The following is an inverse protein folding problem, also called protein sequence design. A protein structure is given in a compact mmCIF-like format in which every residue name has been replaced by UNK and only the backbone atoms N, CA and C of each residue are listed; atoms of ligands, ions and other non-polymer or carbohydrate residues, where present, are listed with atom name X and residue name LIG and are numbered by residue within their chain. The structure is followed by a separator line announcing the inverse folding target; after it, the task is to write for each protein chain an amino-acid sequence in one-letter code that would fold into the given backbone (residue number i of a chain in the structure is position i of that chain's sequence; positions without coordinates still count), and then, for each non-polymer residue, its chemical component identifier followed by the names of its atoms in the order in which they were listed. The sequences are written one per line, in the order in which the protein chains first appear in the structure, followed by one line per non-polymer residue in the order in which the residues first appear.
data_IF_200911216778
#
_entry.id   IF_200911216778
#
_cell.length_a   1.000
_cell.length_b   1.000
_cell.length_c   1.000
_cell.angle_alpha   90.00
_cell.angle_beta   90.00
_cell.angle_gamma   90.00
#
_symmetry.space_group_name_H-M   'P 1'
#
loop_
_entity.id
_entity.type
_entity.pdbx_description
1 polymer ?
#
# COMPACT_ATOMS: atom_id res chain seq x y z
N UNK A 1 -1.45 39.50 -3.45
CA UNK A 1 -0.78 38.19 -2.07
C UNK A 1 -1.83 37.50 -1.96
N UNK A 2 -3.09 37.85 -2.38
CA UNK A 2 -4.40 37.10 -2.25
C UNK A 2 -4.63 36.26 -3.21
N UNK A 3 -4.13 36.30 -4.29
CA UNK A 3 -3.94 35.22 -5.80
C UNK A 3 -3.49 34.59 -5.53
N UNK A 4 -1.96 34.23 -4.78
CA UNK A 4 -1.48 33.30 -4.34
C UNK A 4 -1.65 32.65 -3.07
N UNK A 5 -2.20 33.21 -2.56
CA UNK A 5 -3.04 31.89 -1.32
C UNK A 5 -4.13 31.03 -1.60
N UNK A 6 -4.86 31.85 -3.02
CA UNK A 6 -5.93 30.88 -3.20
C UNK A 6 -5.41 29.72 -4.43
N UNK A 7 -4.39 30.10 -5.16
CA UNK A 7 -4.00 29.11 -5.85
C UNK A 7 -2.95 28.15 -4.75
N UNK A 8 -2.64 28.31 -3.70
CA UNK A 8 -2.06 27.37 -3.03
C UNK A 8 -2.84 26.26 -2.09
N UNK A 9 -3.98 27.14 -1.60
CA UNK A 9 -5.24 26.74 -1.02
C UNK A 9 -5.86 25.54 -1.94
N UNK A 10 -6.08 25.73 -3.26
CA UNK A 10 -6.86 25.02 -4.14
C UNK A 10 -5.74 23.86 -4.08
N UNK A 11 -4.52 23.80 -4.32
CA UNK A 11 -3.44 23.14 -4.50
C UNK A 11 -3.59 21.95 -2.86
N UNK A 12 -3.48 23.07 -2.30
CA UNK A 12 -3.57 21.95 -0.20
C UNK A 12 -5.02 21.12 -0.90
N UNK A 13 -6.09 21.77 -1.08
CA UNK A 13 -7.39 20.95 -0.75
C UNK A 13 -7.59 19.59 -1.51
N UNK A 14 -6.06 19.36 -2.53
CA UNK A 14 -6.07 18.11 -3.05
C UNK A 14 -5.76 17.51 -1.68
N UNK A 15 -5.10 17.05 -1.14
CA UNK A 15 -4.42 16.33 -0.18
C UNK A 15 -6.07 16.23 0.80
N UNK A 16 -6.90 16.54 1.30
CA UNK A 16 -7.96 16.66 1.62
C UNK A 16 -8.74 16.04 0.89
N UNK A 17 -9.12 14.46 0.63
CA UNK A 17 -9.71 13.34 -0.31
C UNK A 17 -11.69 13.72 0.50
N UNK A 18 -12.10 13.95 -0.48
CA UNK A 18 -13.72 13.76 -0.16
C UNK A 18 -13.95 12.19 0.61
N UNK A 19 -15.30 12.14 0.71
CA UNK A 19 -15.40 10.68 1.81
C UNK A 19 -15.62 9.51 0.27
N UNK A 20 -16.60 10.26 -0.47
CA UNK A 20 -16.45 9.03 -1.59
C UNK A 20 -15.19 8.94 -2.42
N UNK A 21 -14.41 9.81 -2.44
CA UNK A 21 -12.99 9.00 -3.06
C UNK A 21 -12.70 8.21 -1.92
N UNK A 22 -12.64 8.52 -0.36
CA UNK A 22 -11.40 7.77 0.92
C UNK A 22 -12.68 6.57 0.68
N UNK A 23 -13.65 6.47 0.06
CA UNK A 23 -14.44 5.15 0.13
C UNK A 23 -14.20 4.16 -1.42
N UNK A 24 -13.58 4.72 -2.11
CA UNK A 24 -12.88 4.16 -3.58
C UNK A 24 -11.72 3.56 -3.06
N UNK A 25 -11.28 4.18 -2.17
CA UNK A 25 -9.31 3.87 -1.91
C UNK A 25 -9.33 2.65 -0.86
N UNK A 26 -10.38 2.99 0.14
CA UNK A 26 -10.45 1.90 1.29
C UNK A 26 -10.89 0.55 0.40
N UNK A 27 -11.86 1.03 -0.15
CA UNK A 27 -11.93 -0.37 -1.07
C UNK A 27 -11.55 -1.45 -1.93
N UNK A 28 -10.91 -0.52 -1.84
CA UNK A 28 -9.61 -1.03 -3.52
C UNK A 28 -8.66 -1.52 -2.36
N UNK A 29 -7.71 -1.06 -0.81
CA UNK A 29 -6.78 -1.10 -0.28
C UNK A 29 -7.56 -2.83 0.24
N UNK A 30 -8.43 -2.60 0.82
CA UNK A 30 -9.47 -3.73 1.85
C UNK A 30 -9.28 -5.12 0.58
N UNK A 31 -9.84 -4.68 -0.73
CA UNK A 31 -9.48 -6.12 -1.81
C UNK A 31 -8.40 -6.61 -1.80
N UNK A 32 -7.36 -6.06 -1.92
CA UNK A 32 -6.08 -6.10 -1.68
C UNK A 32 -5.59 -6.71 -0.95
N UNK A 33 -5.84 -6.41 0.50
CA UNK A 33 -5.63 -6.99 1.64
C UNK A 33 -6.32 -8.24 2.22
N UNK A 34 -7.73 -8.43 1.44
CA UNK A 34 -8.28 -10.04 1.48
C UNK A 34 -7.35 -10.70 0.52
N UNK A 35 -7.15 -10.40 -1.03
CA UNK A 35 -6.59 -11.05 -1.75
C UNK A 35 -5.71 -11.85 -1.19
N UNK A 36 -4.32 -10.81 -0.71
CA UNK A 36 -3.43 -11.32 0.02
C UNK A 36 -3.50 -12.48 1.04
N UNK A 37 -4.45 -12.40 2.17
CA UNK A 37 -4.65 -12.91 3.05
C UNK A 37 -5.17 -14.31 2.49
N UNK A 38 -6.11 -14.47 1.88
CA UNK A 38 -7.00 -15.55 1.46
C UNK A 38 -5.90 -16.73 0.90
N UNK A 39 -4.42 -15.95 0.12
CA UNK A 39 -3.71 -16.84 -0.27
C UNK A 39 -2.80 -16.40 0.03
N UNK A 40 -2.39 -16.51 1.39
CA UNK A 40 -1.30 -16.39 2.62
C UNK A 40 -0.50 -17.79 1.85
N UNK A 41 -1.14 -18.42 2.33
CA UNK A 41 -0.51 -20.18 2.82
C UNK A 41 0.06 -20.55 1.10
N UNK A 42 -0.38 -20.14 0.11
CA UNK A 42 -0.09 -20.39 -1.51
C UNK A 42 1.15 -19.61 -1.90
N UNK A 43 2.08 -18.58 -1.09
CA UNK A 43 2.86 -18.15 -1.60
C UNK A 43 3.87 -18.19 -1.13
N UNK A 44 4.61 -18.05 -1.98
CA UNK A 44 6.36 -18.65 -1.85
C UNK A 44 6.82 -17.45 -0.23
N UNK A 45 7.81 -18.07 0.51
CA UNK A 45 7.83 -17.46 1.93
C UNK A 45 9.29 -16.43 1.37
N UNK A 46 10.15 -16.88 -0.18
CA UNK A 46 10.92 -16.48 -0.57
C UNK A 46 10.56 -15.61 -2.36
N UNK A 47 10.83 -14.61 -3.05
CA UNK A 47 10.83 -14.44 -4.08
C UNK A 47 12.31 -13.86 -4.39
N UNK A 48 12.88 -13.97 -6.04
CA UNK A 48 13.95 -13.30 -6.07
C UNK A 48 13.96 -11.85 -6.54
N UNK A 49 14.25 -11.05 -5.99
CA UNK A 49 13.91 -9.38 -6.12
C UNK A 49 14.59 -9.27 -7.81
N UNK A 50 14.00 -8.70 -8.44
CA UNK A 50 14.30 -7.84 -9.83
C UNK A 50 15.82 -6.84 -9.10
N UNK A 51 17.07 -7.34 -9.99
CA UNK A 51 18.10 -6.58 -10.10
C UNK A 51 18.61 -5.17 -9.67
N UNK A 52 17.37 -4.96 -10.09
CA UNK A 52 17.50 -3.27 -10.47
C UNK A 52 17.61 -2.54 -8.78
N UNK A 53 16.39 -3.41 -8.04
CA UNK A 53 15.74 -3.29 -6.31
C UNK A 53 14.98 -1.43 -6.98
N UNK A 54 14.19 -1.60 -7.76
CA UNK A 54 13.75 0.14 -8.26
C UNK A 54 12.38 -0.20 -8.53
N UNK A 55 11.27 0.63 -7.94
CA UNK A 55 10.24 0.48 -8.33
C UNK A 55 10.50 1.38 -9.90
N UNK A 56 9.22 0.98 -10.79
CA UNK A 56 9.06 1.14 -11.88
C UNK A 56 7.94 2.69 -12.00
N UNK A 57 7.22 3.19 -11.34
CA UNK A 57 7.24 4.25 -11.00
C UNK A 57 8.01 5.58 -10.55
N UNK A 58 7.87 6.46 -11.57
CA UNK A 58 8.68 7.79 -10.84
C UNK A 58 7.89 8.94 -10.14
N UNK A 59 8.57 9.50 -9.53
CA UNK A 59 8.21 10.24 -8.34
C UNK A 59 7.48 11.66 -9.65
N UNK A 60 6.11 11.88 -9.85
CA UNK A 60 5.97 12.98 -10.38
C UNK A 60 5.18 14.01 -9.34
N UNK A 61 4.57 15.30 -10.08
CA UNK A 61 3.49 16.34 -9.40
C UNK A 61 1.85 15.70 -9.24
N UNK A 62 1.72 14.55 -10.36
CA UNK A 62 0.65 14.51 -10.92
C UNK A 62 0.21 12.99 -10.07
N UNK A 63 -0.94 13.27 -9.52
CA UNK A 63 -1.07 11.20 -8.76
C UNK A 63 -1.29 10.38 -9.62
N UNK A 64 -1.22 9.18 -9.34
CA UNK A 64 -1.49 7.97 -10.44
C UNK A 64 -2.51 7.22 -9.57
N UNK A 65 -3.40 6.42 -10.63
CA UNK A 65 -4.20 5.34 -10.25
C UNK A 65 -3.67 4.44 -9.22
N UNK A 66 -5.01 4.39 -8.12
CA UNK A 66 -4.68 3.53 -7.01
C UNK A 66 -4.16 2.19 -7.34
N UNK A 67 -4.63 1.38 -8.56
CA UNK A 67 -4.39 0.14 -9.07
C UNK A 67 -3.36 0.13 -9.67
N UNK A 68 -2.75 1.00 -9.90
CA UNK A 68 -1.19 0.57 -10.40
C UNK A 68 -0.22 0.97 -9.35
N UNK A 69 -0.43 1.59 -8.26
CA UNK A 69 0.37 1.89 -7.03
C UNK A 69 0.12 0.47 -6.05
N UNK A 70 -0.87 -0.11 -6.21
CA UNK A 70 -0.81 -1.02 -5.20
C UNK A 70 -0.76 -2.42 -6.52
N UNK A 71 -0.46 -2.74 -7.68
CA UNK A 71 0.03 -3.45 -8.68
C UNK A 71 1.62 -3.56 -8.70
N UNK A 72 2.03 -2.03 -8.47
CA UNK A 72 3.50 -1.96 -8.39
C UNK A 72 4.02 -2.64 -6.87
N UNK A 73 3.35 -2.27 -5.72
CA UNK A 73 3.15 -2.72 -4.41
C UNK A 73 3.28 -4.42 -4.19
N UNK A 74 2.57 -4.89 -5.05
CA UNK A 74 2.39 -6.49 -4.80
C UNK A 74 3.92 -6.84 -5.64
N UNK A 75 4.24 -6.43 -6.50
CA UNK A 75 5.49 -6.89 -7.43
C UNK A 75 6.46 -6.53 -6.90
N UNK A 76 6.92 -5.11 -6.15
CA UNK A 76 8.14 -4.93 -5.82
C UNK A 76 8.27 -5.01 -4.53
N UNK A 77 7.34 -4.65 -3.76
CA UNK A 77 7.65 -4.83 -2.04
C UNK A 77 7.32 -6.09 -1.79
N UNK A 78 5.83 -6.23 -1.73
CA UNK A 78 5.29 -7.38 -0.84
C UNK A 78 5.89 -9.04 -1.67
N UNK A 79 6.05 -8.86 -2.99
CA UNK A 79 6.88 -9.87 -2.93
C UNK A 79 7.56 -10.25 -3.58
N UNK A 80 8.78 -9.17 -3.25
CA UNK A 80 9.76 -8.71 -3.79
C UNK A 80 10.86 -9.16 -2.79
N UNK A 81 11.83 -10.68 -2.29
CA UNK A 81 12.26 -11.21 -1.23
C UNK A 81 11.24 -12.16 -0.15
N UNK A 82 11.66 -11.86 1.28
CA UNK A 82 11.17 -12.66 1.69
C UNK A 82 9.84 -11.67 2.25
N UNK A 83 8.84 -12.95 2.16
CA UNK A 83 7.30 -12.62 2.74
C UNK A 83 7.59 -13.29 4.04
N UNK A 84 7.28 -11.91 5.46
CA UNK A 84 7.46 -12.66 6.36
C UNK A 84 6.15 -12.97 7.20
N UNK A 85 5.51 -12.89 6.47
CA UNK A 85 3.69 -13.57 6.75
C UNK A 85 3.52 -15.13 6.50
N UNK A 86 4.35 -15.60 5.26
CA UNK A 86 4.45 -16.82 5.12
C UNK A 86 4.55 -17.94 6.06
N UNK A 87 3.56 -18.82 6.09
CA UNK A 87 4.01 -20.24 6.83
C UNK A 87 5.08 -20.66 6.38
N UNK A 88 5.68 -20.82 5.23
CA UNK A 88 7.59 -21.40 5.10
C UNK A 88 8.33 -20.88 5.36
N UNK A 89 8.21 -18.96 5.91
CA UNK A 89 9.02 -18.62 6.70
C UNK A 89 9.40 -18.93 7.70
N UNK A 90 10.58 -19.45 8.20
CA UNK A 90 11.39 -20.43 9.41
C UNK A 90 12.45 -19.81 9.90
N UNK A 91 12.35 -18.50 9.57
CA UNK A 91 13.77 -17.44 10.19
C UNK A 91 12.82 -16.73 10.88
N UNK A 92 13.74 -15.96 12.41
CA UNK A 92 13.48 -14.81 13.20
C UNK A 92 12.17 -15.31 13.96
N UNK A 93 11.66 -13.83 14.14
CA UNK A 93 10.22 -13.73 14.22
C UNK A 93 8.99 -13.33 13.29
N UNK A 94 8.18 -14.05 12.78
CA UNK A 94 7.43 -14.43 12.07
C UNK A 94 6.73 -12.41 12.35
N UNK A 95 6.88 -12.10 10.41
CA UNK A 95 6.05 -10.68 10.58
C UNK A 95 5.38 -10.62 9.30
N UNK A 96 3.59 -10.21 10.18
CA UNK A 96 2.58 -9.90 9.60
C UNK A 96 1.60 -10.59 9.33
N UNK A 97 0.49 -10.76 8.34
CA UNK A 97 -0.66 -11.81 8.32
C UNK A 97 -1.96 -11.69 9.50
N UNK A 98 -1.54 -10.76 10.71
CA UNK A 98 -2.42 -10.31 11.71
C UNK A 98 -3.37 -9.90 11.25
N UNK A 99 -4.43 -9.89 10.70
CA UNK A 99 -5.06 -9.22 10.14
C UNK A 99 -6.05 -8.19 11.11
N UNK A 100 -6.57 -8.11 12.50
CA UNK A 100 -7.02 -7.25 13.15
C UNK A 100 -6.01 -6.47 14.21
N UNK A 101 -4.61 -6.90 14.24
CA UNK A 101 -3.40 -6.03 14.24
C UNK A 101 -3.01 -4.98 13.16
N UNK A 102 -3.62 -5.23 11.55
CA UNK A 102 -3.66 -4.37 10.88
C UNK A 102 -4.70 -3.54 10.85
N UNK A 103 -6.01 -3.40 11.11
CA UNK A 103 -6.85 -3.04 11.58
C UNK A 103 -6.45 -1.89 12.57
N UNK A 104 -5.83 -2.82 13.60
CA UNK A 104 -5.41 -1.33 14.61
C UNK A 104 -4.34 -0.43 13.96
N UNK A 105 -3.53 -1.04 13.77
CA UNK A 105 -2.73 -0.05 12.98
C UNK A 105 -3.30 1.04 11.94
N UNK A 106 -4.42 0.83 11.10
CA UNK A 106 -5.46 1.26 10.32
C UNK A 106 -6.02 2.49 11.09
N UNK A 107 -6.51 1.91 12.40
CA UNK A 107 -7.32 2.76 13.37
C UNK A 107 -6.58 3.70 14.11
N UNK A 108 -5.04 3.43 14.73
CA UNK A 108 -3.86 4.31 14.99
C UNK A 108 -3.66 5.32 14.49
N UNK A 109 -3.34 4.64 13.06
CA UNK A 109 -2.75 5.99 12.07
C UNK A 109 -4.15 7.40 11.78
N UNK A 110 -5.75 7.29 11.92
CA UNK A 110 -6.38 7.99 11.92
C UNK A 110 -6.84 8.56 12.93
N UNK A 111 -6.51 8.28 14.09
CA UNK A 111 -6.81 8.92 15.49
C UNK A 111 -5.92 9.58 16.50
#
# INVERSE_FOLDING_TARGET
MTDKIQELEQLARQLEPPQQQRDTWNAKVQAYADDFINHIETLKAYDEPAADGKLSLAIEEAGKPMEQLLAEIRAKVDRAGINPASGGHLGYVPGGGVFPAALGDYLAAIT
#
